data_IF_113207948412
#
_entry.id   IF_113207948412
#
_cell.length_a   1.000
_cell.length_b   1.000
_cell.length_c   1.000
_cell.angle_alpha   90.00
_cell.angle_beta   90.00
_cell.angle_gamma   90.00
#
_symmetry.space_group_name_H-M   'P 1'
#
loop_
_entity.id
_entity.type
_entity.pdbx_description
1 polymer ?
#
# COMPACT_ATOMS: atom_id res chain seq x y z
N UNK A 1 -20.76 6.41 -8.75
CA UNK A 1 -21.70 7.91 -9.53
C UNK A 1 -20.39 7.28 -11.16
N UNK A 2 -20.10 6.77 -11.35
CA UNK A 2 -19.45 5.94 -12.58
C UNK A 2 -20.40 5.01 -13.22
N UNK A 3 -21.04 4.34 -12.58
CA UNK A 3 -22.44 3.46 -13.17
C UNK A 3 -23.35 4.31 -13.51
N UNK A 4 -23.95 5.77 -13.50
CA UNK A 4 -24.56 6.33 -13.81
C UNK A 4 -24.38 7.13 -15.09
N UNK A 5 -22.47 7.11 -15.68
CA UNK A 5 -22.12 7.16 -17.27
C UNK A 5 -22.03 5.91 -17.81
N UNK A 6 -21.72 5.24 -16.94
CA UNK A 6 -21.73 3.78 -18.13
C UNK A 6 -23.36 3.64 -18.62
N UNK A 7 -24.48 3.89 -17.38
CA UNK A 7 -26.09 3.30 -17.95
C UNK A 7 -26.35 4.52 -18.96
N UNK A 8 -25.68 5.66 -19.24
CA UNK A 8 -25.98 7.01 -20.14
C UNK A 8 -25.12 6.82 -21.07
N UNK A 9 -24.61 5.65 -21.68
CA UNK A 9 -23.10 5.35 -22.48
C UNK A 9 -22.33 5.44 -22.98
N UNK A 10 -21.51 6.09 -22.27
CA UNK A 10 -19.96 7.00 -21.71
C UNK A 10 -19.10 5.78 -21.50
N UNK A 11 -18.29 5.59 -23.00
CA UNK A 11 -17.65 4.54 -22.49
C UNK A 11 -16.51 4.23 -21.58
N UNK A 12 -16.34 3.16 -21.16
CA UNK A 12 -15.59 3.04 -19.40
C UNK A 12 -13.92 4.05 -20.02
N UNK A 13 -13.38 4.07 -20.62
CA UNK A 13 -12.35 4.28 -21.35
C UNK A 13 -12.62 5.91 -21.15
N UNK A 14 -13.81 6.42 -20.92
CA UNK A 14 -13.62 8.01 -21.75
C UNK A 14 -14.14 8.59 -19.61
N UNK A 15 -13.77 7.65 -19.19
CA UNK A 15 -14.95 7.62 -17.62
C UNK A 15 -13.64 7.85 -16.65
N UNK A 16 -13.04 9.19 -16.45
CA UNK A 16 -12.05 9.11 -15.17
C UNK A 16 -12.07 9.35 -13.99
N UNK A 17 -11.76 9.16 -12.90
CA UNK A 17 -12.43 9.05 -11.44
C UNK A 17 -11.31 9.33 -10.51
N UNK A 18 -11.18 9.94 -9.48
CA UNK A 18 -10.61 10.41 -8.60
C UNK A 18 -11.22 10.35 -7.19
N UNK A 19 -10.35 9.48 -6.40
CA UNK A 19 -10.86 9.71 -5.08
C UNK A 19 -10.38 10.82 -3.57
N UNK A 20 -11.18 11.98 -3.76
CA UNK A 20 -10.53 12.62 -2.67
C UNK A 20 -11.13 12.57 -0.79
N UNK A 21 -11.36 11.21 -0.68
CA UNK A 21 -11.22 10.84 0.58
C UNK A 21 -10.94 9.80 0.96
N UNK A 22 -10.20 9.41 2.04
CA UNK A 22 -10.18 7.75 2.46
C UNK A 22 -10.64 7.07 3.26
N UNK A 23 -11.22 5.86 2.78
CA UNK A 23 -11.92 5.45 3.86
C UNK A 23 -11.08 4.65 4.49
N UNK A 24 -10.58 4.83 6.25
CA UNK A 24 -10.18 4.15 6.69
C UNK A 24 -10.76 2.73 7.45
N UNK A 25 -10.19 1.78 7.05
CA UNK A 25 -10.03 0.67 7.74
C UNK A 25 -9.99 0.47 9.25
N UNK A 26 -10.14 -0.45 10.10
CA UNK A 26 -10.17 -0.54 11.49
C UNK A 26 -9.70 -1.74 11.15
N UNK A 27 -8.33 -1.89 11.34
CA UNK A 27 -7.11 -3.05 11.42
C UNK A 27 -6.84 -3.31 12.61
N UNK A 28 -6.84 -4.65 13.48
CA UNK A 28 -6.52 -4.96 14.53
C UNK A 28 -5.29 -5.90 14.21
N UNK A 29 -4.85 -4.92 14.37
CA UNK A 29 -2.32 -5.24 14.64
C UNK A 29 -2.62 -5.54 16.32
N UNK A 30 -2.02 -6.63 16.94
CA UNK A 30 -1.70 -6.54 18.04
C UNK A 30 -0.38 -6.06 18.34
N UNK A 31 -0.34 -5.26 19.05
CA UNK A 31 0.45 -4.37 19.90
C UNK A 31 1.87 -4.93 19.79
N UNK A 32 2.13 -6.46 20.21
CA UNK A 32 3.19 -6.95 20.21
C UNK A 32 3.93 -7.77 18.47
N UNK A 33 3.01 -7.40 17.21
CA UNK A 33 3.08 -7.73 15.97
C UNK A 33 4.60 -7.49 15.41
N UNK A 34 5.29 -8.33 15.16
CA UNK A 34 6.50 -8.15 14.75
C UNK A 34 6.53 -9.37 13.17
N UNK A 35 7.27 -8.29 12.61
CA UNK A 35 7.64 -9.33 11.07
C UNK A 35 8.88 -8.70 10.13
N UNK A 36 9.58 -9.60 9.68
CA UNK A 36 10.72 -9.40 9.31
C UNK A 36 10.37 -8.89 7.67
N UNK A 37 10.85 -7.77 7.19
CA UNK A 37 10.55 -7.05 6.20
C UNK A 37 11.99 -6.67 4.88
N UNK A 38 12.07 -7.68 4.39
CA UNK A 38 13.26 -7.35 2.99
C UNK A 38 12.88 -6.65 1.52
N UNK A 39 13.81 -5.70 1.77
CA UNK A 39 14.08 -4.62 0.66
C UNK A 39 14.91 -5.32 -0.31
N UNK A 40 14.82 -5.52 -1.47
CA UNK A 40 15.42 -6.72 -2.16
C UNK A 40 16.71 -5.61 -2.62
N UNK A 41 15.95 -4.76 -3.38
CA UNK A 41 17.09 -4.29 -4.40
C UNK A 41 18.34 -3.05 -3.63
N UNK A 42 17.66 -2.88 -2.44
CA UNK A 42 18.57 -2.36 -1.09
C UNK A 42 19.60 -3.25 -0.19
N UNK A 43 19.65 -4.55 -0.57
CA UNK A 43 20.19 -5.30 0.35
C UNK A 43 19.75 -5.56 1.52
N UNK A 44 18.53 -5.07 2.04
CA UNK A 44 18.36 -4.70 3.26
C UNK A 44 17.22 -5.75 4.13
N UNK A 45 17.48 -5.90 5.63
CA UNK A 45 16.40 -6.81 6.01
C UNK A 45 16.25 -5.80 6.93
N UNK A 46 14.93 -5.77 7.77
CA UNK A 46 14.72 -5.23 9.19
C UNK A 46 13.28 -5.67 9.89
N UNK A 47 13.30 -5.57 11.29
CA UNK A 47 12.34 -6.02 11.96
C UNK A 47 11.49 -4.98 11.72
N UNK A 48 10.16 -5.47 11.43
CA UNK A 48 8.89 -4.51 11.45
C UNK A 48 8.55 -4.75 12.86
N UNK A 49 7.72 -3.35 13.97
CA UNK A 49 7.13 -3.51 15.07
C UNK A 49 5.79 -2.88 14.56
N UNK A 50 4.76 -2.82 15.09
CA UNK A 50 3.45 -2.41 15.48
C UNK A 50 3.92 -0.48 15.48
N UNK A 51 4.99 0.03 16.37
CA UNK A 51 5.38 1.15 16.27
C UNK A 51 6.49 1.90 15.19
N UNK A 52 6.60 1.28 13.93
CA UNK A 52 7.31 1.11 13.07
C UNK A 52 6.44 2.20 11.93
N UNK A 53 4.88 1.67 12.15
CA UNK A 53 3.88 2.16 10.76
C UNK A 53 3.72 1.59 9.73
N UNK A 54 3.47 2.27 8.93
CA UNK A 54 3.41 2.05 7.73
C UNK A 54 4.92 1.49 7.20
N UNK A 55 5.01 0.42 6.08
CA UNK A 55 6.04 0.08 5.00
C UNK A 55 7.03 0.98 4.68
N UNK A 56 6.65 2.32 3.72
CA UNK A 56 6.81 3.45 4.00
C UNK A 56 7.70 4.25 5.01
N UNK A 57 7.11 3.78 6.01
CA UNK A 57 7.82 4.97 7.38
C UNK A 57 9.05 3.99 7.59
N UNK A 58 8.77 2.49 8.25
CA UNK A 58 9.86 1.52 7.58
C UNK A 58 11.07 1.86 6.81
N UNK A 59 10.89 1.91 5.81
CA UNK A 59 12.50 1.94 4.76
C UNK A 59 12.61 4.00 4.83
N UNK A 60 11.86 4.82 4.99
CA UNK A 60 11.95 6.26 5.37
C UNK A 60 13.29 6.27 6.45
N UNK A 61 12.57 5.84 7.56
CA UNK A 61 13.89 5.84 9.10
C UNK A 61 14.86 4.84 8.91
N UNK A 62 14.55 4.11 7.87
CA UNK A 62 16.19 2.95 7.85
C UNK A 62 16.54 3.75 6.79
N UNK A 63 16.48 4.76 5.74
CA UNK A 63 16.78 5.31 5.03
C UNK A 63 16.82 4.75 3.76
N UNK A 64 15.71 3.83 3.33
CA UNK A 64 15.62 3.33 2.28
C UNK A 64 14.48 4.38 1.18
N UNK A 65 14.98 5.02 0.06
CA UNK A 65 14.46 5.52 -0.92
C UNK A 65 13.05 5.11 -1.57
N UNK A 66 11.46 5.25 -1.18
CA UNK A 66 10.47 3.94 -1.76
C UNK A 66 9.70 5.31 -2.04
N UNK A 67 9.32 5.17 -3.52
CA UNK A 67 8.28 6.08 -4.08
C UNK A 67 7.36 6.56 -3.08
N UNK A 68 6.90 7.53 -2.91
CA UNK A 68 5.83 8.08 -2.12
C UNK A 68 5.11 9.68 -2.85
N UNK A 69 3.95 9.63 -2.17
CA UNK A 69 2.99 10.84 -3.28
C UNK A 69 1.79 11.49 -1.84
N UNK A 70 1.15 11.36 -2.24
CA UNK A 70 -0.45 11.67 -1.09
C UNK A 70 0.02 11.43 -0.08
N UNK A 71 0.35 10.06 0.27
CA UNK A 71 0.44 9.53 1.80
C UNK A 71 -1.14 8.88 2.17
N UNK A 72 -1.48 9.10 1.39
CA UNK A 72 -3.70 9.18 2.01
C UNK A 72 -3.96 7.67 1.15
N UNK A 73 -3.13 6.79 0.18
CA UNK A 73 -3.96 5.65 -0.23
C UNK A 73 -4.49 5.91 -1.23
N UNK A 74 -4.18 7.25 -2.20
CA UNK A 74 -5.00 7.25 -3.32
C UNK A 74 -4.32 7.79 -4.42
N UNK A 75 -3.15 8.45 -4.60
CA UNK A 75 -2.79 8.55 -5.35
C UNK A 75 -1.61 7.64 -6.15
N UNK A 76 -1.60 6.45 -5.71
CA UNK A 76 -0.73 5.43 -6.17
C UNK A 76 0.61 5.30 -5.97
N UNK A 77 1.28 6.69 -6.07
CA UNK A 77 2.47 6.42 -6.27
C UNK A 77 3.60 6.19 -5.18
N UNK A 78 3.12 5.44 -4.61
CA UNK A 78 3.68 4.42 -3.51
C UNK A 78 3.16 2.96 -3.83
N UNK A 79 2.92 2.49 -4.87
CA UNK A 79 2.86 1.08 -4.88
C UNK A 79 3.93 0.45 -5.05
N UNK A 80 4.08 -0.74 -4.78
CA UNK A 80 5.30 -1.47 -4.32
C UNK A 80 5.10 -2.48 -4.83
N UNK A 81 5.99 -3.21 -5.07
CA UNK A 81 5.91 -5.08 -6.13
C UNK A 81 6.11 -6.34 -4.56
N UNK A 82 5.17 -6.37 -3.80
CA UNK A 82 5.42 -7.78 -2.93
C UNK A 82 5.90 -8.99 -3.98
N UNK A 83 6.91 -9.70 -3.41
CA UNK A 83 7.74 -10.87 -3.68
C UNK A 83 7.19 -12.22 -2.64
N UNK A 84 7.22 -11.78 -1.85
CA UNK A 84 6.33 -12.42 -0.81
C UNK A 84 6.09 -12.15 0.75
N UNK A 85 4.77 -12.55 1.08
CA UNK A 85 4.30 -12.33 2.54
C UNK A 85 3.17 -11.62 1.96
N UNK A 86 2.26 -11.48 3.23
CA UNK A 86 1.40 -10.61 3.01
C UNK A 86 1.09 -9.48 4.14
N UNK A 87 0.51 -8.01 3.42
CA UNK A 87 0.02 -6.89 3.80
C UNK A 87 -1.50 -6.88 4.13
N UNK A 88 -1.75 -6.22 5.28
CA UNK A 88 -3.09 -5.42 5.53
C UNK A 88 -2.77 -4.07 5.09
N UNK A 89 -4.17 -3.23 4.60
CA UNK A 89 -3.61 -1.86 3.95
C UNK A 89 -4.80 -0.84 5.09
N UNK A 90 -4.09 -0.33 5.82
CA UNK A 90 -5.31 1.14 6.46
C UNK A 90 -6.24 1.44 5.40
N UNK A 91 -6.02 1.82 3.92
CA UNK A 91 -6.94 2.45 3.41
C UNK A 91 -7.09 1.24 2.09
N UNK A 92 -8.29 1.38 2.04
CA UNK A 92 -8.49 0.28 0.96
C UNK A 92 -8.11 0.83 -0.52
N UNK A 93 -6.88 -0.25 -1.37
CA UNK A 93 -6.43 0.08 -2.57
C UNK A 93 -7.86 0.38 -3.55
N UNK A 94 -7.35 1.00 -4.64
CA UNK A 94 -7.72 0.87 -5.92
C UNK A 94 -8.58 -0.55 -6.14
N UNK A 95 -9.57 -0.69 -7.55
CA UNK A 95 -9.76 -2.25 -7.18
C UNK A 95 -9.11 -2.94 -8.65
N UNK A 96 -8.25 -1.62 -9.53
CA UNK A 96 -7.46 -1.99 -10.45
C UNK A 96 -5.77 -2.06 -9.99
N UNK A 97 -5.79 -1.87 -8.73
CA UNK A 97 -4.36 -1.98 -8.01
C UNK A 97 -4.07 -3.31 -7.96
N UNK A 98 -2.72 -4.10 -9.18
CA UNK A 98 -1.94 -5.06 -9.75
C UNK A 98 -2.15 -6.19 -7.77
N UNK A 99 -2.46 -7.39 -8.14
CA UNK A 99 -2.75 -8.04 -6.93
C UNK A 99 -1.07 -8.29 -5.88
N UNK A 100 -0.59 -8.30 -6.65
CA UNK A 100 1.49 -8.15 -6.59
C UNK A 100 1.94 -6.90 -5.95
N UNK A 101 1.09 -5.94 -6.14
CA UNK A 101 1.33 -4.34 -5.48
C UNK A 101 0.61 -3.65 -4.17
N UNK A 102 1.40 -3.31 -2.71
CA UNK A 102 1.20 -2.57 -2.44
C UNK A 102 0.96 -1.07 -2.36
N UNK A 103 0.46 -0.50 -1.64
CA UNK A 103 0.45 0.73 -1.12
C UNK A 103 1.34 0.87 0.02
N UNK A 104 2.68 0.97 -0.29
CA UNK A 104 3.41 1.45 0.70
C UNK A 104 3.38 2.31 2.10
N UNK A 105 2.70 3.13 1.83
CA UNK A 105 2.57 4.30 2.41
C UNK A 105 0.96 4.09 3.54
N UNK A 106 -0.16 2.83 3.02
CA UNK A 106 -0.53 2.51 3.89
C UNK A 106 -0.73 0.95 4.39
N UNK A 107 0.23 -0.03 4.23
CA UNK A 107 0.17 -0.95 4.08
C UNK A 107 1.13 -1.61 5.19
N UNK A 108 1.22 -2.56 6.02
CA UNK A 108 1.45 -3.10 7.43
C UNK A 108 1.55 -4.44 7.24
N UNK A 109 2.51 -4.97 7.35
CA UNK A 109 3.12 -6.60 7.46
C UNK A 109 2.35 -7.72 8.57
N UNK A 110 1.61 -8.41 7.63
CA UNK A 110 0.99 -9.67 8.15
C UNK A 110 1.71 -10.58 8.70
N UNK A 111 2.61 -10.67 7.96
CA UNK A 111 3.59 -11.95 7.46
C UNK A 111 5.00 -11.62 7.45
N UNK A 112 6.23 -12.44 7.68
CA UNK A 112 7.28 -11.97 6.72
C UNK A 112 7.08 -11.33 5.71
N UNK A 113 7.82 -10.33 5.30
CA UNK A 113 7.11 -9.56 3.77
C UNK A 113 8.59 -9.40 3.27
N UNK A 114 8.71 -9.75 1.68
CA UNK A 114 9.73 -9.14 0.79
C UNK A 114 9.34 -8.37 -0.32
N UNK A 115 9.93 -7.22 -0.26
CA UNK A 115 9.89 -6.07 -1.21
C UNK A 115 10.68 -5.56 -2.41
N UNK A 116 10.57 -5.70 -3.52
CA UNK A 116 11.01 -5.42 -4.52
C UNK A 116 11.69 -3.83 -4.81
N UNK A 117 12.22 -3.68 -3.55
CA UNK A 117 12.67 -2.11 -3.12
C UNK A 117 14.29 -2.20 -2.83
#
# INVERSE_FOLDING_TARGET
MTAGLTARGVPKFNIFAERFQATARNLEIPADATATVRFVRSDRELTWTRADGALLELGEKAGITLPSGCRLGQCESCAVTVLNGEVAHLVAPADDLPGNQVLACQARPVTDTVLDI
#
